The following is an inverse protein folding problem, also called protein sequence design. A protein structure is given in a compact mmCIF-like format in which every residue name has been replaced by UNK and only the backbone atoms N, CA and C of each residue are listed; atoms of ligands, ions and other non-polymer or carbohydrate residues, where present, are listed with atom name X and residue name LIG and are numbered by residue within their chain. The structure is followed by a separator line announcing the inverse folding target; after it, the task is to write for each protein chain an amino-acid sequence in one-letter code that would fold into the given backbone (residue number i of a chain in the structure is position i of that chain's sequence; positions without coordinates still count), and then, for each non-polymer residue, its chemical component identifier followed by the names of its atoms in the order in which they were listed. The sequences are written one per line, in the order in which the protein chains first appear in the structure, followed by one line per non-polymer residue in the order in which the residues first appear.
data_IF_207610849482
#
_entry.id   IF_207610849482
#
_cell.length_a   1.000
_cell.length_b   1.000
_cell.length_c   1.000
_cell.angle_alpha   90.00
_cell.angle_beta   90.00
_cell.angle_gamma   90.00
#
_symmetry.space_group_name_H-M   'P 1'
#
loop_
_entity.id
_entity.type
_entity.pdbx_description
1 polymer ?
#
# COMPACT_ATOMS: atom_id res chain seq x y z
N UNK A 1 -21.86 11.32 -0.84
CA UNK A 1 -21.32 12.30 -0.56
C UNK A 1 -21.59 13.50 -1.81
N UNK A 2 -21.95 14.87 -2.14
CA UNK A 2 -21.64 15.62 -2.65
C UNK A 2 -23.24 14.93 -4.24
N UNK A 3 -24.29 14.13 -3.57
CA UNK A 3 -24.69 13.55 -4.45
C UNK A 3 -23.97 12.69 -5.69
N UNK A 4 -22.41 12.62 -5.24
CA UNK A 4 -22.12 11.48 -5.99
C UNK A 4 -22.30 9.97 -5.49
N UNK A 5 -22.63 8.88 -6.37
CA UNK A 5 -22.56 7.67 -6.11
C UNK A 5 -21.21 6.80 -6.48
N UNK A 6 -20.78 6.59 -5.34
CA UNK A 6 -19.65 5.32 -5.15
C UNK A 6 -20.20 3.89 -4.74
N UNK A 7 -19.44 3.32 -5.42
CA UNK A 7 -19.50 1.72 -5.63
C UNK A 7 -18.71 1.25 -4.43
N UNK A 8 -19.45 0.04 -3.71
CA UNK A 8 -18.38 -0.93 -3.11
C UNK A 8 -19.61 -2.05 -2.68
N UNK A 9 -18.56 -2.89 -2.33
CA UNK A 9 -19.65 -4.66 -2.39
C UNK A 9 -18.90 -5.24 -2.54
N UNK A 10 -18.69 -6.72 -1.82
CA UNK A 10 -18.10 -8.09 -2.26
C UNK A 10 -18.50 -8.85 -3.26
N UNK A 11 -17.67 -9.99 -3.65
CA UNK A 11 -17.94 -11.17 -4.54
C UNK A 11 -16.94 -12.36 -3.93
N UNK A 12 -17.62 -13.66 -3.98
CA UNK A 12 -17.09 -14.99 -3.65
C UNK A 12 -16.80 -15.65 -5.43
N UNK A 13 -15.47 -15.56 -5.45
CA UNK A 13 -14.82 -16.82 -6.72
C UNK A 13 -13.65 -17.45 -6.09
N UNK A 14 -13.64 -18.99 -6.82
CA UNK A 14 -12.97 -19.56 -6.35
C UNK A 14 -12.63 -19.88 -4.66
N UNK A 15 -13.25 -20.01 -4.25
CA UNK A 15 -13.51 -19.41 -2.49
C UNK A 15 -12.36 -18.77 -1.76
N UNK A 16 -12.34 -17.68 -2.42
CA UNK A 16 -11.99 -16.43 -2.15
C UNK A 16 -13.46 -15.47 -2.50
N UNK A 17 -13.17 -14.22 -0.95
CA UNK A 17 -14.31 -13.48 -0.91
C UNK A 17 -13.59 -12.16 -0.93
N UNK A 18 -13.84 -11.19 -2.54
CA UNK A 18 -13.35 -9.88 -2.39
C UNK A 18 -14.17 -9.32 -1.92
N UNK A 19 -13.58 -7.91 -0.86
CA UNK A 19 -14.48 -6.95 -0.83
C UNK A 19 -13.64 -5.59 -1.99
N UNK A 20 -14.62 -4.96 -2.26
CA UNK A 20 -14.07 -3.59 -3.01
C UNK A 20 -14.55 -2.29 -2.58
N UNK A 21 -14.06 -1.40 -2.07
CA UNK A 21 -14.24 -0.01 -1.65
C UNK A 21 -13.15 1.24 -2.53
N UNK A 22 -14.95 1.96 -1.68
CA UNK A 22 -13.77 3.41 -2.71
C UNK A 22 -13.47 4.58 -1.38
N UNK A 23 -12.04 4.12 -1.34
CA UNK A 23 -11.39 5.01 -0.07
C UNK A 23 -11.34 6.75 -0.99
N UNK A 24 -10.69 6.28 -2.40
CA UNK A 24 -10.24 7.80 -3.01
C UNK A 24 -11.24 8.74 -3.04
N UNK A 25 -12.80 8.48 -3.64
CA UNK A 25 -13.75 9.42 -3.95
C UNK A 25 -14.56 9.19 -2.79
N UNK A 26 -14.07 8.89 -1.31
CA UNK A 26 -15.21 9.08 -0.47
C UNK A 26 -14.41 9.82 0.91
N UNK A 27 -12.94 9.58 1.13
CA UNK A 27 -12.16 10.49 1.95
C UNK A 27 -11.86 11.62 1.89
N UNK A 28 -11.52 12.05 3.42
CA UNK A 28 -11.91 13.95 3.12
C UNK A 28 -10.66 14.13 2.04
N UNK A 29 -10.79 15.72 1.74
CA UNK A 29 -9.74 16.16 0.43
C UNK A 29 -8.72 16.67 1.46
N UNK A 30 -7.93 17.23 0.93
CA UNK A 30 -6.10 17.98 1.57
C UNK A 30 -6.49 19.36 1.94
N UNK A 31 -7.75 19.94 1.42
CA UNK A 31 -8.54 20.77 1.48
C UNK A 31 -8.92 21.40 2.80
N UNK A 32 -9.11 20.25 3.60
CA UNK A 32 -9.47 20.32 4.98
C UNK A 32 -8.58 20.29 5.96
N UNK A 33 -7.38 20.32 5.88
CA UNK A 33 -6.29 20.89 6.43
C UNK A 33 -5.47 21.65 5.43
N UNK A 34 -4.18 22.05 6.06
CA UNK A 34 -3.12 22.88 6.31
C UNK A 34 -1.73 22.46 5.89
N UNK A 35 -0.97 22.19 4.57
CA UNK A 35 0.52 21.68 4.59
C UNK A 35 1.30 22.96 4.14
N UNK A 36 2.67 22.98 4.02
CA UNK A 36 3.64 23.05 3.18
C UNK A 36 3.95 23.25 2.06
N UNK A 37 3.32 22.52 1.66
CA UNK A 37 3.34 22.27 -0.24
C UNK A 37 2.73 23.46 -1.13
N UNK A 38 3.47 23.42 -2.34
CA UNK A 38 2.47 24.17 -3.20
C UNK A 38 1.72 23.34 -3.53
N UNK A 39 1.47 22.00 -3.61
CA UNK A 39 0.43 21.06 -3.67
C UNK A 39 -0.23 21.17 -2.18
N UNK A 40 -1.51 21.10 -2.15
CA UNK A 40 -2.53 21.27 -0.95
C UNK A 40 -2.42 19.92 -0.21
N UNK A 41 -1.70 18.54 -0.83
CA UNK A 41 -1.57 17.33 -0.28
C UNK A 41 -0.25 16.93 -0.29
N UNK A 42 0.63 17.55 -0.21
CA UNK A 42 2.22 17.51 0.19
C UNK A 42 2.53 18.05 1.06
N UNK A 43 3.47 17.17 1.59
CA UNK A 43 4.22 17.86 3.14
C UNK A 43 5.68 17.61 2.24
N UNK A 44 6.26 19.19 2.53
CA UNK A 44 7.96 19.27 1.95
C UNK A 44 8.55 19.48 3.06
N UNK A 45 8.31 20.20 4.49
CA UNK A 45 8.91 20.06 5.29
C UNK A 45 9.56 18.69 6.38
N UNK A 46 10.69 18.26 6.50
CA UNK A 46 10.96 17.54 6.93
C UNK A 46 10.21 17.88 8.84
N UNK A 47 10.48 18.71 9.25
CA UNK A 47 10.05 19.33 10.58
C UNK A 47 8.34 19.23 10.93
N UNK A 48 7.33 19.38 9.66
CA UNK A 48 6.67 19.55 9.39
C UNK A 48 5.31 18.58 10.70
N UNK A 49 4.60 19.37 11.39
CA UNK A 49 4.07 18.07 12.33
C UNK A 49 3.34 17.38 11.94
N UNK A 50 3.03 16.47 11.64
CA UNK A 50 2.43 15.64 10.73
C UNK A 50 0.90 14.94 11.79
N UNK A 51 1.05 15.18 12.53
CA UNK A 51 0.14 14.70 13.60
C UNK A 51 -0.92 15.82 13.84
N UNK A 52 -0.88 17.40 12.95
CA UNK A 52 -1.56 18.13 12.98
C UNK A 52 -2.59 18.25 11.94
N UNK A 53 -2.14 17.18 11.18
CA UNK A 53 -3.14 17.18 10.11
C UNK A 53 -4.30 16.29 10.10
N UNK A 54 -4.27 14.95 11.27
CA UNK A 54 -5.20 14.41 11.82
C UNK A 54 -6.19 15.02 12.47
N UNK A 55 -7.42 15.78 11.54
CA UNK A 55 -8.26 16.45 12.65
C UNK A 55 -9.58 15.95 12.72
N UNK A 56 -10.03 16.04 14.00
CA UNK A 56 -11.62 15.00 14.59
C UNK A 56 -12.58 15.65 12.86
N UNK A 57 -13.32 14.50 12.87
CA UNK A 57 -14.67 14.53 11.66
C UNK A 57 -13.69 14.91 10.19
N UNK A 58 -12.17 14.15 10.19
CA UNK A 58 -12.28 13.50 8.88
C UNK A 58 -12.36 12.23 8.78
N UNK A 59 -12.42 11.94 7.00
CA UNK A 59 -13.33 10.89 6.74
C UNK A 59 -12.59 9.42 5.62
N UNK A 60 -12.21 8.80 5.63
CA UNK A 60 -11.72 7.82 4.81
C UNK A 60 -12.45 6.89 3.91
N UNK A 61 -13.71 6.62 4.55
CA UNK A 61 -14.22 5.40 4.10
C UNK A 61 -15.88 6.01 4.29
N UNK A 62 -16.17 6.72 5.48
CA UNK A 62 -17.94 6.78 6.05
C UNK A 62 -18.31 5.70 6.28
N UNK A 63 -19.22 5.85 7.65
CA UNK A 63 -20.18 5.45 8.06
C UNK A 63 -20.51 3.80 7.37
N UNK A 64 -21.48 4.31 6.06
CA UNK A 64 -21.86 3.14 5.33
C UNK A 64 -20.94 1.96 4.51
N UNK A 65 -19.49 2.25 4.78
CA UNK A 65 -18.25 1.22 3.99
C UNK A 65 -17.98 0.86 4.82
N UNK A 66 -17.57 1.25 6.14
CA UNK A 66 -17.14 0.77 7.16
C UNK A 66 -18.38 -0.45 7.89
N UNK A 67 -19.37 0.10 7.87
CA UNK A 67 -20.21 -0.99 7.86
C UNK A 67 -20.35 -2.26 7.50
N UNK A 68 -20.55 -1.70 6.40
CA UNK A 68 -20.28 -3.02 5.41
C UNK A 68 -18.90 -3.70 5.37
N UNK A 69 -18.07 -3.11 5.76
CA UNK A 69 -16.47 -3.93 6.01
C UNK A 69 -16.31 -4.75 7.12
N UNK A 70 -17.19 -4.06 8.45
CA UNK A 70 -17.19 -5.09 9.50
C UNK A 70 -18.03 -6.28 9.46
N UNK A 71 -19.43 -5.78 8.58
CA UNK A 71 -20.09 -7.04 8.41
C UNK A 71 -19.67 -8.18 7.35
N UNK A 72 -18.67 -8.14 5.99
CA UNK A 72 -18.19 -9.18 5.53
C UNK A 72 -16.94 -9.19 6.27
N UNK A 73 -16.20 -8.52 6.89
CA UNK A 73 -14.49 -8.76 7.58
C UNK A 73 -14.99 -10.38 8.56
N UNK A 74 -16.34 -10.51 9.22
CA UNK A 74 -16.94 -11.21 10.13
C UNK A 74 -17.63 -12.27 9.55
N UNK A 75 -17.85 -12.14 7.78
CA UNK A 75 -18.71 -13.65 7.26
C UNK A 75 -18.04 -14.43 6.72
N UNK A 76 -17.83 -15.77 7.35
CA UNK A 76 -16.95 -16.46 6.45
C UNK A 76 -17.36 -17.84 5.49
N UNK A 77 -18.96 -17.25 4.99
CA UNK A 77 -19.73 -18.42 4.39
C UNK A 77 -19.30 -18.61 3.29
N UNK A 78 -18.91 -19.37 2.25
CA UNK A 78 -18.44 -20.20 1.54
C UNK A 78 -17.06 -19.95 0.78
N UNK A 79 -16.34 -19.24 1.55
CA UNK A 79 -14.92 -19.32 1.39
C UNK A 79 -14.20 -19.23 2.25
N UNK A 80 -12.66 -19.31 2.05
CA UNK A 80 -11.83 -19.86 3.02
C UNK A 80 -10.24 -18.67 3.09
N UNK A 81 -10.31 -17.80 2.25
CA UNK A 81 -9.61 -16.59 1.88
C UNK A 81 -10.51 -15.48 1.63
N UNK A 82 -9.50 -14.18 2.12
CA UNK A 82 -10.49 -12.90 1.66
C UNK A 82 -9.32 -11.88 1.40
N UNK A 83 -9.35 -11.39 0.33
CA UNK A 83 -9.14 -9.85 -0.22
C UNK A 83 -9.40 -8.83 -0.56
N UNK A 84 -8.86 -7.48 0.03
CA UNK A 84 -9.59 -5.92 0.29
C UNK A 84 -8.85 -5.69 -0.86
N UNK A 85 -9.64 -5.25 -2.20
CA UNK A 85 -9.73 -4.11 -3.07
C UNK A 85 -9.81 -2.60 -2.63
N UNK A 86 -8.62 -2.26 -2.72
CA UNK A 86 -8.75 -0.60 -3.11
C UNK A 86 -8.22 0.77 -3.84
N UNK A 87 -8.51 1.60 -4.10
CA UNK A 87 -7.63 2.33 -4.54
C UNK A 87 -6.09 3.37 -4.57
N UNK A 88 -6.26 3.17 -2.79
CA UNK A 88 -4.81 3.55 -2.60
C UNK A 88 -4.54 2.74 -1.32
N UNK A 89 -3.21 2.10 -0.94
CA UNK A 89 -2.41 1.94 -0.01
C UNK A 89 -2.90 2.66 1.18
N UNK A 90 -2.37 2.01 2.83
CA UNK A 90 -3.07 2.89 3.92
C UNK A 90 -1.82 2.66 4.59
N UNK A 91 -0.33 3.41 3.44
CA UNK A 91 0.72 3.79 4.46
C UNK A 91 0.82 4.69 3.52
N UNK A 92 1.99 5.75 3.86
CA UNK A 92 2.54 6.86 2.89
C UNK A 92 4.00 6.09 2.81
N UNK A 93 4.03 5.52 1.16
CA UNK A 93 5.69 4.76 1.49
C UNK A 93 5.92 5.17 0.20
N UNK A 94 6.13 6.72 0.70
CA UNK A 94 6.85 7.33 -0.11
C UNK A 94 7.93 8.58 0.18
N UNK A 95 9.06 8.66 -0.25
CA UNK A 95 9.91 9.60 0.34
C UNK A 95 10.63 10.80 -0.50
N UNK A 96 9.88 10.50 -1.79
CA UNK A 96 10.45 11.14 -2.87
C UNK A 96 9.95 11.29 -4.22
N UNK A 97 9.51 12.29 -4.86
CA UNK A 97 8.31 11.80 -6.02
C UNK A 97 8.95 12.68 -7.29
N UNK A 98 8.10 12.82 -8.34
CA UNK A 98 8.41 13.51 -9.50
C UNK A 98 9.75 13.92 -10.56
N UNK A 99 10.02 14.41 -11.37
CA UNK A 99 11.08 14.34 -12.60
C UNK A 99 12.06 14.98 -11.81
N UNK A 100 12.32 14.95 -10.83
CA UNK A 100 13.54 15.70 -10.23
C UNK A 100 13.60 15.49 -8.66
N UNK A 101 12.95 14.10 -8.41
CA UNK A 101 13.23 13.62 -7.15
C UNK A 101 13.14 14.29 -6.43
N UNK A 102 11.84 14.85 -5.68
CA UNK A 102 12.22 15.96 -4.83
C UNK A 102 11.48 15.31 -3.73
N UNK A 103 12.02 15.84 -2.30
CA UNK A 103 11.93 15.26 -1.18
C UNK A 103 10.46 15.35 -1.35
N UNK A 104 9.79 14.62 0.09
CA UNK A 104 8.36 14.24 0.38
C UNK A 104 7.94 13.88 1.34
N UNK A 105 7.77 14.49 2.54
CA UNK A 105 7.62 13.83 3.95
C UNK A 105 6.62 13.04 4.10
N UNK A 106 5.34 13.53 2.97
CA UNK A 106 3.89 12.55 2.96
C UNK A 106 2.91 13.09 1.99
N UNK A 107 2.25 12.68 1.31
CA UNK A 107 1.37 12.74 0.65
C UNK A 107 -0.15 11.80 0.87
N UNK A 108 -0.86 13.16 1.18
CA UNK A 108 -2.20 13.34 1.85
C UNK A 108 -3.40 12.27 0.47
N UNK A 109 -2.82 12.38 -0.87
CA UNK A 109 -4.13 11.91 -1.79
C UNK A 109 -3.54 10.08 -1.96
N UNK A 110 -2.40 9.91 -1.92
CA UNK A 110 -2.14 8.06 -2.12
C UNK A 110 -1.60 7.86 -0.88
N UNK A 111 -1.73 7.84 0.16
CA UNK A 111 -1.16 7.46 1.20
C UNK A 111 -1.26 7.34 2.59
N UNK A 112 -2.17 6.23 3.34
CA UNK A 112 -2.48 6.66 4.83
C UNK A 112 -2.86 7.71 5.49
N UNK A 113 -3.54 8.61 4.97
CA UNK A 113 -4.22 9.45 5.95
C UNK A 113 -5.90 9.53 5.43
N UNK A 114 -6.84 9.92 6.05
CA UNK A 114 -6.34 10.24 7.84
C UNK A 114 -6.22 9.33 8.63
N UNK A 115 -5.23 9.79 9.80
CA UNK A 115 -4.48 8.80 10.24
C UNK A 115 -5.71 7.84 11.46
N UNK A 116 -6.83 8.76 12.14
CA UNK A 116 -7.48 8.26 12.86
C UNK A 116 -8.46 7.08 12.33
N UNK A 117 -9.07 7.55 11.00
CA UNK A 117 -10.25 6.71 10.04
C UNK A 117 -9.65 6.08 9.49
N UNK A 118 -8.18 5.54 9.13
CA UNK A 118 -7.49 4.67 8.75
C UNK A 118 -7.28 3.40 9.75
N UNK A 119 -6.82 4.13 10.88
CA UNK A 119 -6.20 3.07 11.93
C UNK A 119 -7.73 2.23 12.29
N UNK A 120 -9.25 2.89 12.59
CA UNK A 120 -10.29 2.41 12.46
C UNK A 120 -10.57 1.50 11.20
N UNK A 121 -10.03 1.63 10.39
CA UNK A 121 -10.30 1.06 8.96
C UNK A 121 -9.45 -0.81 9.42
N UNK A 122 -8.63 -0.43 9.65
CA UNK A 122 -7.35 -1.57 9.36
C UNK A 122 -7.92 -2.08 11.03
N UNK A 123 -8.52 -1.65 12.13
CA UNK A 123 -9.27 -2.74 13.05
C UNK A 123 -10.01 -3.16 12.86
N UNK A 124 -11.35 -2.72 12.00
CA UNK A 124 -12.25 -3.14 11.16
C UNK A 124 -11.97 -4.65 10.50
N UNK A 125 -11.05 -4.59 9.82
CA UNK A 125 -10.55 -5.69 8.50
C UNK A 125 -9.61 -6.72 9.50
N UNK A 126 -9.04 -6.48 10.60
CA UNK A 126 -8.41 -7.39 11.23
C UNK A 126 -8.92 -9.26 11.15
N UNK A 127 -10.51 -8.96 11.27
CA UNK A 127 -11.37 -10.41 11.54
C UNK A 127 -10.77 -10.93 10.61
N UNK A 128 -11.20 -10.51 9.16
CA UNK A 128 -11.30 -10.55 7.70
C UNK A 128 -9.62 -11.13 7.45
N UNK A 129 -8.80 -11.06 8.00
CA UNK A 129 -7.21 -11.74 7.81
C UNK A 129 -6.96 -11.29 6.11
N UNK A 130 -7.29 -10.44 5.56
CA UNK A 130 -7.53 -10.27 4.16
C UNK A 130 -6.17 -9.88 3.80
N UNK A 131 -5.66 -10.43 2.72
CA UNK A 131 -4.18 -9.20 1.73
C UNK A 131 -5.24 -8.01 1.20
N UNK A 132 -4.67 -7.02 1.47
CA UNK A 132 -4.97 -5.54 1.20
C UNK A 132 -4.29 -5.48 -0.28
N UNK A 133 -4.89 -5.59 -1.55
CA UNK A 133 -4.57 -5.00 -2.92
C UNK A 133 -4.89 -3.59 -3.04
N UNK A 134 -3.95 -2.83 -3.35
CA UNK A 134 -3.88 -1.41 -4.20
C UNK A 134 -3.27 -1.59 -4.69
N UNK A 135 -3.67 0.54 -5.18
CA UNK A 135 -2.26 0.72 -6.77
C UNK A 135 -2.03 2.41 -6.35
N UNK A 136 -2.26 3.29 -6.64
CA UNK A 136 -1.66 4.73 -7.18
C UNK A 136 -0.83 5.34 -6.64
N UNK A 137 -0.06 4.33 -5.51
CA UNK A 137 1.31 5.10 -5.22
C UNK A 137 2.21 4.71 -6.24
N UNK A 138 2.12 4.65 -7.48
CA UNK A 138 2.93 4.21 -8.53
C UNK A 138 4.59 3.50 -8.29
N UNK A 139 4.48 2.88 -6.57
CA UNK A 139 5.75 2.19 -6.23
C UNK A 139 5.08 0.92 -6.12
N UNK A 140 5.71 0.06 -6.26
CA UNK A 140 5.80 -1.49 -5.83
C UNK A 140 6.14 -1.79 -4.78
N UNK A 141 4.74 -2.14 -3.49
CA UNK A 141 5.59 -2.46 -2.24
C UNK A 141 4.93 -3.82 -1.62
N UNK A 142 5.80 -4.02 -0.95
CA UNK A 142 4.73 -5.41 0.03
C UNK A 142 5.05 -5.14 1.69
N UNK A 143 4.22 -4.85 1.98
CA UNK A 143 3.97 -3.76 3.87
C UNK A 143 3.29 -4.46 4.50
N UNK A 144 3.16 -4.78 5.57
CA UNK A 144 2.42 -5.10 6.98
C UNK A 144 1.79 -3.50 7.63
N UNK A 145 0.93 -3.55 7.73
CA UNK A 145 0.26 -2.16 8.68
C UNK A 145 0.37 -2.79 10.52
N UNK A 146 0.74 -1.75 10.70
CA UNK A 146 0.37 -1.36 12.23
C UNK A 146 -0.35 -0.69 12.78
N UNK A 147 -1.22 -0.91 13.97
CA UNK A 147 -1.64 0.29 14.42
C UNK A 147 -1.09 0.53 16.03
N UNK A 148 -1.66 -0.37 17.00
CA UNK A 148 -1.06 -0.43 18.14
C UNK A 148 0.79 -0.93 18.12
N UNK A 149 0.71 -1.89 17.41
CA UNK A 149 2.22 -2.28 17.45
C UNK A 149 2.83 -2.51 15.78
N UNK A 150 4.12 -2.44 16.10
CA UNK A 150 4.40 -2.89 14.31
C UNK A 150 4.07 -4.22 14.10
N UNK A 151 3.54 -4.50 12.84
CA UNK A 151 3.06 -5.54 12.32
C UNK A 151 1.95 -6.54 12.56
N UNK A 152 0.92 -5.58 13.25
CA UNK A 152 -0.33 -6.47 14.40
C UNK A 152 -1.57 -6.04 13.17
N UNK A 153 -1.22 -6.03 11.60
CA UNK A 153 -2.64 -6.21 11.07
C UNK A 153 -2.01 -6.30 9.46
N UNK A 154 -2.83 -6.68 8.88
CA UNK A 154 -3.08 -7.02 7.44
C UNK A 154 -1.69 -6.62 6.41
N UNK A 155 -1.04 -7.39 6.17
CA UNK A 155 -0.81 -7.08 4.55
C UNK A 155 -1.17 -6.69 3.57
N UNK A 156 -0.29 -5.68 2.83
CA UNK A 156 -0.72 -4.98 1.88
C UNK A 156 0.05 -5.22 0.56
N UNK A 157 -0.23 -5.65 -0.50
CA UNK A 157 0.28 -5.63 -2.04
C UNK A 157 -0.46 -3.83 -2.86
N UNK A 158 0.62 -2.74 -3.21
CA UNK A 158 0.51 -2.05 -3.31
C UNK A 158 0.98 -2.34 -5.17
N UNK A 159 0.44 -2.72 -6.04
CA UNK A 159 1.06 -3.12 -7.08
C UNK A 159 1.71 -2.09 -7.90
N UNK A 160 2.73 -2.22 -8.95
CA UNK A 160 3.08 -0.98 -9.43
C UNK A 160 2.40 -0.75 -10.61
N UNK A 161 2.75 0.35 -10.91
CA UNK A 161 1.43 1.18 -12.17
C UNK A 161 1.75 0.64 -13.19
N UNK A 162 1.03 0.57 -14.24
CA UNK A 162 1.41 0.13 -15.72
C UNK A 162 2.42 0.69 -16.47
N UNK A 163 1.63 1.77 -16.61
CA UNK A 163 2.34 3.45 -17.17
C UNK A 163 2.28 4.73 -16.96
N UNK A 164 2.30 4.35 -15.50
CA UNK A 164 2.34 5.94 -14.70
C UNK A 164 3.56 6.72 -15.01
N UNK A 165 3.50 8.05 -15.55
CA UNK A 165 4.48 8.76 -15.71
C UNK A 165 5.29 9.58 -14.85
N UNK A 166 4.85 9.34 -13.23
CA UNK A 166 4.95 10.41 -12.55
C UNK A 166 5.65 8.94 -11.23
N UNK A 167 6.96 9.35 -10.94
CA UNK A 167 7.69 8.08 -9.99
C UNK A 167 7.75 8.80 -9.00
N UNK A 168 7.76 7.54 -7.95
CA UNK A 168 8.03 7.74 -6.79
C UNK A 168 9.16 7.01 -5.80
N UNK A 169 9.30 7.27 -5.08
CA UNK A 169 10.31 6.19 -4.36
C UNK A 169 10.59 6.61 -2.97
N UNK A 170 11.31 5.32 -2.16
CA UNK A 170 10.98 5.13 -0.77
C UNK A 170 12.36 4.58 -0.38
N UNK A 171 12.73 5.53 -0.30
CA UNK A 171 14.42 5.74 -0.03
C UNK A 171 14.79 5.97 1.77
N UNK A 172 14.31 5.45 2.44
CA UNK A 172 14.25 5.38 3.62
C UNK A 172 15.71 5.04 4.60
N UNK A 173 16.74 4.11 3.74
CA UNK A 173 17.90 4.36 4.43
C UNK A 173 19.03 5.52 3.48
N UNK A 174 18.43 6.14 2.72
CA UNK A 174 19.17 7.28 2.16
C UNK A 174 18.41 8.33 3.21
N UNK A 175 17.76 8.42 3.74
CA UNK A 175 17.20 9.78 5.14
C UNK A 175 17.85 9.47 6.13
N UNK A 176 18.18 8.39 6.67
CA UNK A 176 18.28 7.64 7.66
C UNK A 176 17.19 7.42 8.81
N UNK A 177 16.14 7.29 7.98
CA UNK A 177 15.12 6.78 9.05
C UNK A 177 15.35 5.72 9.75
N UNK A 178 14.81 6.09 11.28
CA UNK A 178 14.75 5.10 11.98
C UNK A 178 14.06 3.73 11.49
N UNK A 179 14.99 2.64 12.19
CA UNK A 179 13.98 1.13 11.54
C UNK A 179 14.46 0.45 12.59
N UNK A 180 14.26 -1.05 12.33
CA UNK A 180 14.15 -1.90 13.03
C UNK A 180 13.66 -3.08 12.42
N UNK A 181 13.94 -4.04 13.09
CA UNK A 181 13.59 -5.90 12.27
C UNK A 181 13.22 -5.82 10.93
N UNK A 182 14.79 -5.41 10.05
CA UNK A 182 14.89 -6.17 9.00
C UNK A 182 15.16 -7.11 8.36
N UNK A 183 14.28 -7.50 7.19
CA UNK A 183 13.57 -8.53 6.71
C UNK A 183 15.20 -9.49 6.37
N UNK A 184 15.00 -10.88 6.68
CA UNK A 184 16.50 -11.74 6.07
C UNK A 184 17.08 -11.62 5.18
N UNK A 185 16.40 -11.05 3.91
CA UNK A 185 16.66 -10.88 2.63
C UNK A 185 18.10 -9.34 2.53
N UNK A 186 18.02 -8.53 3.93
CA UNK A 186 18.47 -7.54 4.24
C UNK A 186 18.68 -6.52 2.75
N UNK A 187 17.59 -6.31 1.38
CA UNK A 187 17.42 -5.29 1.13
C UNK A 187 17.44 -4.13 1.44
N UNK A 188 17.93 -3.01 1.16
CA UNK A 188 18.15 -1.82 1.65
C UNK A 188 16.13 -1.61 1.58
N UNK A 189 16.52 0.01 2.36
CA UNK A 189 14.54 0.51 2.53
C UNK A 189 13.83 -0.44 2.77
N UNK A 190 14.07 -1.84 3.59
CA UNK A 190 13.20 -2.71 4.28
C UNK A 190 13.54 -2.44 5.50
N UNK A 191 12.05 -2.82 6.24
CA UNK A 191 12.10 -2.70 7.87
C UNK A 191 11.03 -2.44 8.20
N UNK A 192 11.05 -2.60 9.94
CA UNK A 192 10.18 -1.36 10.70
C UNK A 192 10.46 0.23 10.76
N UNK A 193 9.49 0.81 10.12
CA UNK A 193 9.23 2.40 9.93
C UNK A 193 8.22 3.14 10.35
N UNK A 194 8.43 4.19 11.22
CA UNK A 194 7.05 4.94 10.91
C UNK A 194 7.32 5.80 9.57
N UNK A 195 5.93 6.11 8.97
CA UNK A 195 6.10 6.72 8.10
C UNK A 195 6.38 8.53 7.90
N UNK A 196 6.16 9.18 6.85
CA UNK A 196 5.62 10.16 7.50
C UNK A 196 4.58 11.31 7.75
N UNK A 197 3.95 10.32 7.88
CA UNK A 197 2.51 10.35 8.84
C UNK A 197 2.65 9.74 10.20
N UNK A 198 3.63 8.92 10.20
CA UNK A 198 3.62 8.65 11.83
C UNK A 198 2.64 7.48 11.44
N UNK A 199 2.31 6.35 10.66
CA UNK A 199 1.41 5.29 10.49
C UNK A 199 2.68 4.10 10.87
N UNK A 200 2.77 3.04 11.53
CA UNK A 200 3.61 1.84 11.69
C UNK A 200 3.18 1.48 10.12
N UNK A 201 4.86 1.29 9.91
CA UNK A 201 4.77 0.29 8.32
C UNK A 201 5.85 -0.73 8.28
N UNK A 202 5.69 -1.90 8.41
CA UNK A 202 6.68 -2.56 8.00
C UNK A 202 7.14 -2.94 6.28
N UNK A 203 7.83 -2.62 5.76
CA UNK A 203 8.11 -2.33 4.37
C UNK A 203 8.85 -3.62 4.06
N UNK A 204 8.33 -4.71 3.42
CA UNK A 204 9.37 -6.10 3.47
C UNK A 204 9.80 -6.14 2.22
N UNK A 205 9.29 -5.49 0.93
CA UNK A 205 10.06 -5.47 -0.27
C UNK A 205 9.51 -4.14 -1.06
N UNK A 206 10.20 -3.44 -1.85
CA UNK A 206 9.97 -2.08 -2.15
C UNK A 206 10.80 -2.19 -3.98
N UNK A 207 9.81 -1.79 -5.26
CA UNK A 207 10.70 -1.56 -5.98
C UNK A 207 11.08 -0.39 -6.75
N UNK A 208 12.00 0.35 -6.33
CA UNK A 208 12.19 2.07 -6.37
C UNK A 208 12.92 2.16 -8.02
N UNK A 209 12.13 2.60 -8.52
CA UNK A 209 12.91 3.35 -10.03
C UNK A 209 14.23 3.80 -9.50
N UNK A 210 14.89 3.77 -10.72
CA UNK A 210 16.07 4.13 -11.25
C UNK A 210 16.27 5.34 -12.12
N UNK A 211 17.12 6.16 -11.20
CA UNK A 211 17.52 7.37 -11.45
C UNK A 211 18.20 7.07 -12.62
N UNK A 212 17.57 7.17 -13.53
CA UNK A 212 18.42 7.48 -15.46
C UNK A 212 17.62 8.77 -16.42
N UNK A 213 18.56 8.50 -17.44
CA UNK A 213 18.11 9.15 -18.59
C UNK A 213 17.88 7.93 -19.69
N UNK A 214 16.91 7.16 -19.19
CA UNK A 214 16.45 6.31 -20.87
C UNK A 214 16.15 7.35 -22.11
N UNK A 215 16.94 6.79 -23.30
CA UNK A 215 16.82 7.50 -24.55
C UNK A 215 15.24 7.27 -25.06
N UNK A 216 14.64 6.47 -24.82
CA UNK A 216 13.32 6.53 -25.36
C UNK A 216 12.54 6.12 -24.45
N UNK A 217 11.16 6.59 -24.54
CA UNK A 217 9.52 5.83 -23.20
C UNK A 217 9.67 4.39 -23.05
N UNK A 218 10.44 3.75 -23.97
CA UNK A 218 10.03 1.88 -23.27
C UNK A 218 11.02 2.03 -22.04
N UNK A 219 12.24 2.32 -22.27
CA UNK A 219 13.27 2.59 -21.08
C UNK A 219 13.03 3.33 -19.57
N UNK A 220 12.32 4.32 -20.34
CA UNK A 220 11.74 5.08 -19.25
C UNK A 220 11.05 4.52 -18.30
N UNK A 221 9.89 3.73 -19.09
CA UNK A 221 8.87 2.75 -18.54
C UNK A 221 9.65 1.79 -17.27
N UNK A 222 10.68 1.15 -17.58
CA UNK A 222 11.25 0.57 -16.83
C UNK A 222 12.52 1.11 -15.62
N UNK A 223 13.33 2.27 -15.92
CA UNK A 223 13.98 3.41 -14.58
C UNK A 223 12.53 3.61 -14.01
N UNK A 224 11.21 3.67 -13.98
CA UNK A 224 10.01 4.19 -13.47
C UNK A 224 9.25 3.27 -12.20
N UNK A 225 10.30 2.28 -12.51
CA UNK A 225 9.76 0.91 -11.67
C UNK A 225 7.55 0.56 -12.64
N UNK A 226 7.48 0.88 -13.32
CA UNK A 226 6.47 0.28 -13.98
C UNK A 226 6.08 -1.24 -14.56
N UNK A 227 5.58 -1.92 -14.12
CA UNK A 227 4.67 -3.17 -14.08
C UNK A 227 3.43 -3.45 -13.64
N UNK A 228 3.63 -4.95 -13.62
CA UNK A 228 2.01 -5.58 -13.04
C UNK A 228 2.23 -6.60 -11.72
N UNK A 229 1.45 -7.09 -11.29
CA UNK A 229 1.37 -7.75 -10.24
C UNK A 229 0.44 -9.01 -10.89
N UNK A 230 0.49 -10.46 -9.68
CA UNK A 230 0.45 -11.62 -10.11
C UNK A 230 -0.14 -12.57 -8.66
N UNK A 231 -1.08 -12.22 -8.43
CA UNK A 231 -1.53 -13.48 -7.51
C UNK A 231 -2.24 -14.73 -7.58
N UNK A 232 -1.61 -15.39 -6.51
CA UNK A 232 -2.32 -16.85 -6.77
C UNK A 232 -2.75 -17.18 -5.55
N UNK A 233 -3.68 -17.44 -5.43
CA UNK A 233 -4.84 -17.76 -3.83
C UNK A 233 -5.12 -19.43 -3.39
N UNK A 234 -4.17 -19.64 -3.21
CA UNK A 234 -4.28 -21.00 -2.38
C UNK A 234 -5.13 -21.07 -1.20
N UNK A 235 -6.45 -21.99 -1.60
CA UNK A 235 -7.96 -21.88 -0.83
C UNK A 235 -7.20 -23.14 0.08
N UNK A 236 -6.30 -24.18 0.05
CA UNK A 236 -6.12 -25.16 0.76
C UNK A 236 -5.06 -24.60 1.33
N UNK A 237 -3.52 -24.09 0.90
CA UNK A 237 -3.09 -23.62 2.12
C UNK A 237 -2.99 -22.45 3.00
N UNK A 238 -4.26 -21.93 2.65
CA UNK A 238 -4.35 -20.24 3.27
C UNK A 238 -3.49 -19.64 3.07
N UNK A 239 -2.90 -19.62 1.89
CA UNK A 239 -1.64 -18.83 1.39
C UNK A 239 -2.37 -17.82 0.41
N UNK A 240 -1.37 -16.32 0.20
CA UNK A 240 -1.39 -15.55 -0.90
C UNK A 240 0.01 -15.89 -1.37
N UNK A 241 0.01 -16.03 -2.98
CA UNK A 241 1.75 -16.15 -3.47
C UNK A 241 1.65 -14.96 -4.57
N UNK A 242 2.70 -13.69 -4.25
CA UNK A 242 2.22 -12.86 -4.46
C UNK A 242 3.64 -12.59 -5.80
N UNK A 243 3.79 -12.24 -6.82
CA UNK A 243 4.56 -12.02 -7.74
C UNK A 243 4.26 -10.77 -8.44
N UNK A 244 5.56 -9.84 -8.35
CA UNK A 244 5.68 -8.14 -8.90
C UNK A 244 6.18 -8.17 -10.19
N UNK A 245 6.27 -7.90 -11.23
CA UNK A 245 6.43 -8.37 -12.77
C UNK A 245 7.19 -6.62 -12.74
N UNK A 246 8.29 -6.46 -13.34
CA UNK A 246 8.74 -5.35 -14.44
C UNK A 246 7.32 -5.43 -15.38
N UNK A 247 8.02 -3.91 -16.56
CA UNK A 247 6.67 -3.99 -17.53
C UNK A 247 7.60 -4.22 -18.64
N UNK A 248 7.13 -4.64 -19.56
CA UNK A 248 7.98 -5.15 -20.83
C UNK A 248 8.68 -6.43 -20.81
N UNK A 249 8.13 -7.26 -20.11
CA UNK A 249 8.94 -8.44 -19.96
C UNK A 249 8.36 -9.91 -20.43
N UNK A 250 8.69 -11.15 -20.62
CA UNK A 250 8.26 -12.13 -20.85
C UNK A 250 8.17 -12.65 -19.49
N UNK A 251 6.70 -12.99 -19.09
CA UNK A 251 6.54 -12.99 -17.59
C UNK A 251 6.85 -14.97 -17.54
N UNK A 252 6.60 -15.44 -18.47
CA UNK A 252 6.79 -17.21 -18.66
C UNK A 252 7.95 -17.77 -18.84
N UNK A 253 9.25 -16.82 -18.65
CA UNK A 253 10.24 -17.55 -19.02
C UNK A 253 11.26 -17.68 -17.99
N UNK A 254 10.18 -17.33 -16.92
CA UNK A 254 10.78 -17.80 -15.33
C UNK A 254 12.06 -17.08 -15.28
N UNK A 255 12.71 -15.87 -15.89
CA UNK A 255 13.90 -15.13 -15.41
C UNK A 255 13.57 -14.38 -13.93
N UNK A 256 14.37 -14.45 -13.01
CA UNK A 256 14.17 -13.69 -11.49
C UNK A 256 13.80 -12.63 -11.74
N UNK A 257 14.95 -11.98 -12.72
CA UNK A 257 15.21 -10.66 -13.31
C UNK A 257 13.90 -9.62 -13.79
N UNK A 258 12.94 -10.66 -14.34
CA UNK A 258 11.61 -10.03 -14.46
C UNK A 258 10.53 -9.58 -13.33
N UNK A 259 11.01 -10.09 -12.35
CA UNK A 259 10.23 -9.32 -11.03
C UNK A 259 11.48 -8.33 -10.47
N UNK A 260 10.57 -7.64 -9.41
CA UNK A 260 11.03 -6.85 -8.39
C UNK A 260 12.20 -7.46 -7.74
N UNK A 261 12.88 -6.67 -7.27
CA UNK A 261 13.76 -6.99 -6.06
C UNK A 261 12.86 -7.22 -5.16
N UNK A 262 12.86 -8.44 -4.04
CA UNK A 262 12.27 -9.31 -2.66
C UNK A 262 10.85 -9.99 -2.81
N UNK A 263 10.72 -10.26 -4.64
CA UNK A 263 9.73 -11.21 -4.87
C UNK A 263 9.90 -12.35 -5.72
N UNK A 264 9.35 -13.36 -5.83
CA UNK A 264 8.14 -13.43 -5.32
C UNK A 264 7.94 -14.18 -3.49
N UNK A 265 7.04 -13.83 -3.25
CA UNK A 265 7.08 -13.88 -2.03
C UNK A 265 5.65 -14.71 -1.66
N UNK A 266 5.11 -15.55 -0.30
CA UNK A 266 4.17 -16.15 0.01
C UNK A 266 3.69 -15.62 1.12
N UNK A 267 2.52 -15.55 1.26
CA UNK A 267 2.11 -14.90 2.77
C UNK A 267 1.15 -15.63 3.25
N UNK A 268 1.09 -16.35 4.51
CA UNK A 268 0.17 -17.10 5.47
C UNK A 268 -1.01 -16.36 5.82
N UNK A 269 -2.58 -16.87 5.03
CA UNK A 269 -3.60 -15.82 5.78
C UNK A 269 -3.58 -15.51 6.74
N UNK A 270 -2.77 -16.26 8.13
CA UNK A 270 -3.29 -16.01 9.72
C UNK A 270 -1.83 -14.36 10.27
N UNK A 271 -1.37 -14.47 9.33
CA UNK A 271 0.00 -12.99 9.28
C UNK A 271 -0.72 -11.98 8.83
N UNK A 272 -2.02 -11.75 8.54
CA UNK A 272 -2.77 -10.96 8.18
C UNK A 272 -3.43 -10.79 9.59
N UNK A 273 -3.60 -10.59 10.91
CA UNK A 273 -4.23 -10.38 12.06
C UNK A 273 -2.77 -10.58 12.96
N UNK A 274 -1.18 -10.75 12.80
CA UNK A 274 0.29 -10.12 13.23
C UNK A 274 0.81 -11.89 13.51
N UNK A 275 0.00 -12.51 13.55
CA UNK A 275 1.01 -14.25 13.45
C UNK A 275 1.56 -13.91 12.32
N UNK A 276 2.83 -13.86 13.16
CA UNK A 276 4.42 -12.77 11.23
C UNK A 276 5.20 -14.41 11.53
N UNK A 277 5.08 -14.86 9.95
CA UNK A 277 6.03 -15.92 10.21
C UNK A 277 6.84 -15.49 9.05
N UNK A 278 6.54 -14.81 8.30
CA UNK A 278 7.64 -13.79 7.37
C UNK A 278 8.17 -12.86 7.95
N UNK A 279 9.71 -12.52 7.79
CA UNK A 279 10.34 -11.89 8.32
C UNK A 279 11.70 -12.12 8.95
#
# INVERSE_FOLDING_TARGET
MQGISVYFGDMVYGGVSFAIIADRQWKSGPENVKTDGARADHVLDPNFDTAALDKPGLVLLGERQEAFLKQWAEDWRGHTLKALLSQTVFINAATHHGSHDGYLKADLDSGGWPQTPRNRVIDILRPAMALHINGDQHLTTLAQYGVDKQRDSNWSFCTPAISAGYPRWWRADELKMPHSNRPKHGQANTGEYLDGLGNKAYIYAVGNPQVGRAPNRYDKSHEKASGFGFITFDTEKKTYFIESFRFLIDATDGKPSNQFPGWPVTIQQKENRGENVLG
#
